data_IF_110961471928
#
_entry.id   IF_110961471928
#
_cell.length_a   1.000
_cell.length_b   1.000
_cell.length_c   1.000
_cell.angle_alpha   90.00
_cell.angle_beta   90.00
_cell.angle_gamma   90.00
#
_symmetry.space_group_name_H-M   'P 1'
#
loop_
_entity.id
_entity.type
_entity.pdbx_description
1 polymer ?
#
# COMPACT_ATOMS: atom_id res chain seq x y z
N UNK A 1 -12.60 14.21 -23.95
CA UNK A 1 -12.48 13.59 -23.45
C UNK A 1 -12.40 13.44 -22.38
N UNK A 2 -12.34 13.19 -22.50
CA UNK A 2 -12.09 12.72 -22.00
C UNK A 2 -12.53 10.93 -20.61
N UNK A 3 -12.59 10.21 -21.27
CA UNK A 3 -12.52 8.83 -20.82
C UNK A 3 -11.25 8.80 -19.72
N UNK A 4 -10.60 9.90 -19.91
CA UNK A 4 -9.56 9.33 -18.73
C UNK A 4 -9.56 9.45 -17.75
N UNK A 5 -10.85 10.35 -17.37
CA UNK A 5 -11.32 10.23 -15.76
C UNK A 5 -11.57 8.66 -14.95
N UNK A 6 -11.66 8.27 -16.08
CA UNK A 6 -12.30 6.23 -15.51
C UNK A 6 -11.21 5.48 -15.47
N UNK A 7 -10.06 6.00 -16.24
CA UNK A 7 -8.76 5.14 -15.90
C UNK A 7 -7.85 5.21 -14.44
N UNK A 8 -8.37 5.98 -13.53
CA UNK A 8 -7.63 5.48 -12.50
C UNK A 8 -7.94 4.41 -11.48
N UNK A 9 -6.84 4.20 -11.10
CA UNK A 9 -6.88 2.76 -10.55
C UNK A 9 -6.99 3.01 -8.85
N UNK A 10 -7.19 1.96 -7.88
CA UNK A 10 -7.53 2.03 -6.98
C UNK A 10 -6.87 0.41 -6.37
N UNK A 11 -5.90 1.48 -5.44
CA UNK A 11 -5.17 0.09 -4.85
C UNK A 11 -5.39 -0.75 -3.38
N UNK A 12 -5.36 -1.66 -3.57
CA UNK A 12 -5.58 -2.18 -2.03
C UNK A 12 -4.43 -3.48 -1.97
N UNK A 13 -3.61 -3.10 -0.81
CA UNK A 13 -2.26 -4.33 -0.44
C UNK A 13 -2.85 -4.42 0.85
N UNK A 14 -2.96 -6.04 0.94
CA UNK A 14 -2.59 -6.31 2.49
C UNK A 14 -1.83 -7.41 2.75
N UNK A 15 -1.81 -7.63 4.09
CA UNK A 15 -0.95 -8.67 4.04
C UNK A 15 -1.14 -8.71 5.75
N UNK A 16 -0.31 -9.85 6.09
CA UNK A 16 -0.39 -10.45 7.45
C UNK A 16 1.04 -9.57 8.71
N UNK A 17 1.22 -9.25 9.59
CA UNK A 17 2.39 -8.52 10.38
C UNK A 17 2.75 -9.54 11.03
N UNK A 18 3.82 -9.22 11.47
CA UNK A 18 4.51 -10.66 12.29
C UNK A 18 4.21 -10.66 13.32
N UNK A 19 4.15 -11.76 14.25
CA UNK A 19 3.23 -12.08 15.49
C UNK A 19 4.24 -11.52 16.74
N UNK A 20 5.37 -11.45 16.04
CA UNK A 20 6.71 -10.81 17.14
C UNK A 20 7.23 -10.04 16.75
N UNK A 21 6.79 -8.96 15.48
CA UNK A 21 6.75 -7.69 15.15
C UNK A 21 6.58 -6.88 16.34
N UNK A 22 7.63 -5.58 16.33
CA UNK A 22 6.59 -4.29 17.43
C UNK A 22 5.64 -3.72 16.49
N UNK A 23 4.66 -4.00 16.75
CA UNK A 23 3.63 -3.18 16.20
C UNK A 23 3.69 -1.51 15.81
N UNK A 24 4.33 -0.68 16.79
CA UNK A 24 4.25 0.39 16.62
C UNK A 24 5.64 0.62 15.75
N UNK A 25 6.46 -0.18 15.66
CA UNK A 25 7.66 0.12 14.83
C UNK A 25 7.24 -0.36 12.83
N UNK A 26 6.52 -1.37 12.80
CA UNK A 26 6.20 -2.01 11.97
C UNK A 26 5.50 -0.53 11.14
N UNK A 27 4.15 0.02 12.19
CA UNK A 27 3.43 1.05 11.83
C UNK A 27 3.97 2.51 10.90
N UNK A 28 5.33 2.76 11.74
CA UNK A 28 6.17 3.86 11.56
C UNK A 28 6.80 3.73 10.13
N UNK A 29 7.35 2.51 10.27
CA UNK A 29 7.87 1.84 8.87
C UNK A 29 6.78 2.01 7.92
N UNK A 30 5.67 1.40 7.82
CA UNK A 30 4.42 1.93 6.63
C UNK A 30 4.16 2.85 6.59
N UNK A 31 4.31 3.84 7.46
CA UNK A 31 3.92 5.62 6.98
C UNK A 31 5.05 6.27 6.76
N UNK A 32 6.24 6.10 7.17
CA UNK A 32 7.04 7.02 6.27
C UNK A 32 7.82 6.14 4.96
N UNK A 33 7.09 4.55 4.94
CA UNK A 33 7.25 4.42 3.19
C UNK A 33 6.18 5.37 2.56
N UNK A 34 4.92 5.17 3.26
CA UNK A 34 3.59 5.92 2.52
C UNK A 34 4.29 7.53 2.14
N UNK A 35 5.06 8.19 3.19
CA UNK A 35 4.76 9.73 3.31
C UNK A 35 6.07 9.66 2.01
N UNK A 36 6.93 8.68 1.66
CA UNK A 36 7.99 8.99 0.41
C UNK A 36 7.47 8.81 -0.67
N UNK A 37 6.16 7.42 -0.84
CA UNK A 37 5.52 7.53 -2.07
C UNK A 37 4.77 8.76 -2.77
N UNK A 38 3.95 9.53 -1.06
CA UNK A 38 3.26 10.60 -1.41
C UNK A 38 4.25 11.88 -2.25
N UNK A 39 5.30 11.94 -1.71
CA UNK A 39 6.39 12.81 -2.22
C UNK A 39 6.47 12.60 -3.64
N UNK A 40 6.79 11.20 -3.78
CA UNK A 40 7.09 10.83 -5.02
C UNK A 40 6.20 11.03 -6.52
N UNK A 41 4.92 10.46 -5.92
CA UNK A 41 3.74 9.77 -6.68
C UNK A 41 2.66 10.77 -6.46
N UNK A 42 2.53 11.63 -5.86
CA UNK A 42 1.36 12.81 -5.20
C UNK A 42 0.02 11.95 -4.85
N UNK A 43 0.28 10.49 -4.70
CA UNK A 43 -0.78 9.89 -4.18
C UNK A 43 -0.42 9.52 -2.54
N UNK A 44 -1.73 9.97 -1.25
CA UNK A 44 -1.79 9.55 -0.21
C UNK A 44 -2.01 8.00 0.13
N UNK A 45 -1.37 7.35 0.85
CA UNK A 45 -1.67 6.56 1.55
C UNK A 45 -2.49 6.08 2.64
N UNK A 46 -3.17 5.14 2.88
CA UNK A 46 -4.23 4.86 4.26
C UNK A 46 -3.44 3.66 4.71
N UNK A 47 -3.62 3.53 6.06
CA UNK A 47 -3.11 2.10 6.63
C UNK A 47 -3.91 1.89 7.66
N UNK A 48 -5.01 0.51 7.21
CA UNK A 48 -5.83 0.30 7.91
C UNK A 48 -5.63 -1.09 8.91
N UNK A 49 -6.29 -1.88 9.49
CA UNK A 49 -6.12 -2.78 10.52
C UNK A 49 -7.25 -3.44 10.11
N UNK A 50 -7.56 -4.95 10.20
CA UNK A 50 -9.03 -5.71 9.84
C UNK A 50 -9.37 -5.73 11.11
N UNK A 51 -10.94 -5.30 11.32
CA UNK A 51 -11.48 -5.15 12.70
C UNK A 51 -11.40 -6.44 13.39
N UNK A 52 -11.13 -6.92 14.89
CA UNK A 52 -10.71 -7.92 15.33
C UNK A 52 -10.15 -8.99 15.14
N UNK A 53 -8.73 -8.35 14.41
CA UNK A 53 -7.29 -9.13 13.60
C UNK A 53 -6.55 -7.71 13.23
N UNK A 54 -5.63 -7.82 14.60
CA UNK A 54 -4.73 -6.68 14.42
C UNK A 54 -3.63 -7.11 13.73
N UNK A 55 -3.13 -8.06 13.23
CA UNK A 55 -1.95 -8.68 12.61
C UNK A 55 -2.17 -8.65 10.86
N UNK A 56 -4.15 -8.29 10.37
CA UNK A 56 -3.90 -7.98 9.28
C UNK A 56 -4.41 -6.83 8.63
N UNK A 57 -3.05 -6.19 8.30
CA UNK A 57 -3.45 -5.15 8.09
C UNK A 57 -3.31 -4.61 6.19
N UNK A 58 -3.72 -3.26 5.87
CA UNK A 58 -4.61 -2.98 4.33
C UNK A 58 -3.53 -1.75 3.88
N UNK A 59 -2.82 -1.48 3.41
CA UNK A 59 -2.66 0.14 2.67
C UNK A 59 -3.83 0.38 1.62
N UNK A 60 -4.45 1.49 1.30
CA UNK A 60 -5.37 2.21 0.22
C UNK A 60 -4.92 3.17 -0.29
N UNK A 61 -4.59 3.12 -1.18
CA UNK A 61 -3.89 4.40 -2.33
C UNK A 61 -5.25 4.68 -3.22
N UNK A 62 -5.87 5.48 -3.52
CA UNK A 62 -6.99 6.02 -4.34
C UNK A 62 -6.61 7.07 -5.73
N UNK A 63 -7.21 6.61 -6.71
CA UNK A 63 -6.93 8.00 -7.73
C UNK A 63 -5.90 8.05 -8.65
N UNK A 64 -5.10 6.78 -8.87
CA UNK A 64 -4.24 6.62 -9.18
C UNK A 64 -4.07 6.73 -11.16
N UNK A 65 -3.71 7.78 -11.51
CA UNK A 65 -3.85 8.29 -12.68
C UNK A 65 -3.04 7.65 -13.50
N UNK A 66 -1.37 6.99 -13.30
CA UNK A 66 -0.40 6.42 -13.76
C UNK A 66 -0.10 5.17 -12.99
N UNK A 67 -0.85 4.15 -13.51
CA UNK A 67 -0.37 2.83 -12.81
C UNK A 67 0.77 2.24 -12.37
N UNK A 68 1.51 2.67 -13.90
CA UNK A 68 3.12 1.79 -14.16
C UNK A 68 3.57 2.62 -13.10
N UNK A 69 3.47 3.57 -13.46
CA UNK A 69 4.23 4.57 -12.71
C UNK A 69 4.57 4.63 -11.03
N UNK A 70 2.92 4.55 -10.70
CA UNK A 70 2.73 4.07 -8.98
C UNK A 70 3.51 2.85 -8.52
N UNK A 71 2.81 1.93 -9.79
CA UNK A 71 3.08 0.46 -9.15
C UNK A 71 4.93 0.44 -8.95
N UNK A 72 5.88 0.71 -9.71
CA UNK A 72 7.16 1.01 -9.90
C UNK A 72 7.51 1.93 -8.58
N UNK A 73 6.91 3.14 -8.32
CA UNK A 73 7.73 4.21 -6.81
C UNK A 73 7.29 3.26 -5.82
N UNK A 74 5.77 2.41 -5.55
CA UNK A 74 5.77 1.23 -4.51
C UNK A 74 6.73 0.41 -4.24
N UNK A 75 6.66 -0.12 -5.26
CA UNK A 75 7.53 -1.05 -4.99
C UNK A 75 9.41 -0.46 -4.70
N UNK A 76 9.74 0.13 -5.35
CA UNK A 76 11.10 1.27 -4.68
C UNK A 76 10.87 1.79 -3.61
N UNK A 77 9.37 2.05 -2.76
CA UNK A 77 9.55 2.76 -1.54
C UNK A 77 9.65 1.63 -0.82
N UNK A 78 8.81 0.78 -1.15
CA UNK A 78 8.72 -0.58 0.07
C UNK A 78 9.79 -1.26 0.11
N UNK A 79 10.61 -1.33 -0.69
CA UNK A 79 11.53 -2.26 -1.09
C UNK A 79 12.75 -1.12 0.17
N UNK A 80 13.15 -0.05 -0.04
CA UNK A 80 13.52 0.75 0.38
C UNK A 80 14.16 1.25 1.81
N UNK A 81 12.16 1.04 2.63
CA UNK A 81 11.60 1.11 3.67
C UNK A 81 11.78 -0.52 4.44
N UNK A 82 12.02 -1.62 3.47
CA UNK A 82 12.20 -3.00 3.84
C UNK A 82 10.86 -3.65 4.36
N UNK A 83 9.88 -2.99 3.99
CA UNK A 83 8.78 -3.00 4.39
C UNK A 83 7.94 -4.29 4.67
N UNK A 84 8.77 -5.13 3.85
CA UNK A 84 8.70 -6.85 3.55
C UNK A 84 9.37 -7.51 5.17
N UNK A 85 10.01 -6.83 6.07
CA UNK A 85 10.81 -7.27 6.66
C UNK A 85 9.67 -7.55 7.97
N UNK A 86 8.36 -7.00 7.87
CA UNK A 86 7.42 -7.02 8.94
C UNK A 86 6.26 -7.83 8.29
N UNK A 87 6.65 -8.59 7.33
CA UNK A 87 5.21 -9.31 6.81
C UNK A 87 5.95 -10.88 7.15
N UNK A 88 4.72 -11.63 7.63
CA UNK A 88 4.40 -13.19 8.15
C UNK A 88 5.24 -13.44 7.12
N UNK A 89 6.32 -14.74 7.86
CA UNK A 89 6.83 -15.42 6.79
C UNK A 89 5.65 -16.77 6.03
N UNK A 90 6.22 -17.05 4.51
CA UNK A 90 5.08 -17.37 4.32
C UNK A 90 3.83 -17.03 3.38
N UNK A 91 3.68 -15.70 3.74
CA UNK A 91 2.74 -14.75 3.05
C UNK A 91 3.51 -13.85 2.20
N UNK A 92 2.50 -12.64 1.85
CA UNK A 92 3.23 -12.00 0.65
C UNK A 92 2.11 -10.54 0.52
N UNK A 93 2.82 -9.68 0.19
CA UNK A 93 2.19 -8.25 0.00
C UNK A 93 0.97 -8.85 -0.95
N UNK A 94 -0.58 -8.83 -0.72
CA UNK A 94 -1.06 -9.02 -1.74
C UNK A 94 -1.82 -7.48 -2.77
N UNK A 95 -1.72 -7.32 -3.83
CA UNK A 95 -1.94 -6.05 -4.56
C UNK A 95 -3.35 -6.39 -5.21
N UNK A 96 -4.02 -5.43 -4.73
CA UNK A 96 -5.60 -5.67 -5.73
C UNK A 96 -5.57 -4.55 -6.14
N UNK A 97 -6.29 -4.62 -8.03
CA UNK A 97 -6.48 -3.11 -8.46
C UNK A 97 -8.20 -3.05 -8.46
N UNK A 98 -8.30 -1.85 -8.67
CA UNK A 98 -9.75 -1.45 -8.76
C UNK A 98 -10.15 -0.18 -9.55
N UNK A 99 -11.27 0.06 -10.11
CA UNK A 99 -11.28 0.63 -11.18
C UNK A 99 -12.90 1.19 -10.91
N UNK A 100 -13.56 2.04 -11.11
CA UNK A 100 -15.22 2.44 -10.60
C UNK A 100 -15.81 1.74 -12.24
N UNK A 101 -16.73 1.32 -11.77
CA UNK A 101 -17.85 0.73 -12.65
C UNK A 101 -18.33 1.78 -13.55
N UNK A 102 -18.52 1.92 -14.87
CA UNK A 102 -18.45 3.00 -15.98
C UNK A 102 -20.33 2.84 -15.56
#
# INVERSE_FOLDING_TARGET
MSGDASACVHYFVYYRVRADAEHEDAEATVRAMQAALERRTGVAGRLMERRGDAVTWMEVYEGVADPDAFEAALRIEADAHRVASFVEPGSARHMERFVECA
#
